data_IF_434321660819
#
_entry.id   IF_434321660819
#
_cell.length_a   1.000
_cell.length_b   1.000
_cell.length_c   1.000
_cell.angle_alpha   90.00
_cell.angle_beta   90.00
_cell.angle_gamma   90.00
#
_symmetry.space_group_name_H-M   'P 1'
#
loop_
_entity.id
_entity.type
_entity.pdbx_description
1 polymer ?
#
# COMPACT_ATOMS: atom_id res chain seq x y z
N UNK A 1 9.44 -36.14 55.69
CA UNK A 1 8.84 -37.38 54.39
C UNK A 1 7.89 -36.17 53.21
N UNK A 2 8.48 -35.96 52.31
CA UNK A 2 8.43 -35.99 50.62
C UNK A 2 6.94 -35.71 50.23
N UNK A 3 6.93 -34.59 49.94
CA UNK A 3 5.80 -34.22 49.03
C UNK A 3 6.37 -35.24 47.71
N UNK A 4 5.58 -35.50 46.85
CA UNK A 4 4.99 -35.45 45.75
C UNK A 4 4.64 -35.39 44.57
N UNK A 5 4.83 -34.26 43.88
CA UNK A 5 4.26 -33.85 42.92
C UNK A 5 4.26 -34.39 41.05
N UNK A 6 3.58 -35.03 40.40
CA UNK A 6 3.46 -35.77 39.52
C UNK A 6 2.49 -36.30 39.50
N UNK A 7 1.21 -35.89 38.41
CA UNK A 7 0.25 -36.32 37.42
C UNK A 7 0.89 -36.84 36.62
N UNK A 8 0.29 -37.81 36.10
CA UNK A 8 1.16 -38.79 34.85
C UNK A 8 -0.45 -39.04 34.09
N UNK A 9 -0.36 -38.37 33.20
CA UNK A 9 -1.67 -38.84 32.25
C UNK A 9 -1.74 -39.69 31.02
N UNK A 10 -2.17 -40.24 30.66
CA UNK A 10 -2.12 -41.46 30.04
C UNK A 10 -2.12 -41.07 28.84
N UNK A 11 -1.42 -41.30 27.58
CA UNK A 11 -1.60 -41.18 25.57
C UNK A 11 -3.07 -41.40 25.40
N UNK A 12 -3.71 -42.07 26.61
CA UNK A 12 -4.96 -42.34 25.62
C UNK A 12 -6.36 -41.11 25.84
N UNK A 13 -5.62 -40.24 27.54
CA UNK A 13 -6.62 -39.61 27.95
C UNK A 13 -5.82 -38.48 26.82
N UNK A 14 -5.16 -38.03 26.27
CA UNK A 14 -4.69 -36.88 25.31
C UNK A 14 -5.61 -37.19 24.39
N UNK A 15 -5.70 -38.44 23.72
CA UNK A 15 -5.56 -38.64 22.54
C UNK A 15 -7.40 -39.14 22.26
N UNK A 16 -8.12 -38.75 22.93
CA UNK A 16 -9.59 -39.61 23.36
C UNK A 16 -10.20 -40.76 22.60
N UNK A 17 -10.45 -41.83 23.67
CA UNK A 17 -11.11 -42.98 23.25
C UNK A 17 -12.28 -42.59 22.25
N UNK A 18 -12.29 -43.60 20.72
CA UNK A 18 -13.45 -43.96 20.07
C UNK A 18 -14.12 -43.12 19.54
N UNK A 19 -13.40 -42.23 18.45
CA UNK A 19 -14.02 -41.52 17.37
C UNK A 19 -14.25 -42.34 16.18
N UNK A 20 -14.86 -43.09 15.72
CA UNK A 20 -15.73 -43.98 14.63
C UNK A 20 -14.71 -42.63 13.43
N UNK A 21 -13.81 -43.12 12.50
CA UNK A 21 -13.25 -42.59 11.40
C UNK A 21 -14.53 -42.08 10.45
N UNK A 22 -14.99 -40.78 11.22
CA UNK A 22 -15.42 -39.87 9.40
C UNK A 22 -13.97 -38.97 9.10
N UNK A 23 -13.86 -39.81 8.22
CA UNK A 23 -12.92 -38.69 6.93
C UNK A 23 -13.91 -37.09 6.69
N UNK A 24 -13.32 -36.28 7.85
CA UNK A 24 -14.20 -35.23 7.62
C UNK A 24 -12.64 -34.78 7.36
N UNK A 25 -12.81 -34.26 5.48
CA UNK A 25 -11.51 -33.39 5.06
C UNK A 25 -10.89 -31.78 6.21
N UNK A 26 -10.53 -32.29 7.34
CA UNK A 26 -10.07 -30.68 8.12
C UNK A 26 -9.54 -29.58 6.65
N UNK A 27 -10.48 -29.12 5.85
CA UNK A 27 -9.63 -27.68 5.36
C UNK A 27 -8.95 -27.25 6.57
N UNK A 28 -8.36 -26.60 7.00
CA UNK A 28 -7.56 -25.61 7.49
C UNK A 28 -7.49 -25.00 5.96
N UNK A 29 -8.61 -23.66 6.11
CA UNK A 29 -8.51 -22.41 5.72
C UNK A 29 -8.28 -21.38 6.51
N UNK A 30 -7.09 -20.69 6.93
CA UNK A 30 -6.87 -20.15 7.34
C UNK A 30 -7.28 -18.87 7.69
N UNK A 31 -8.69 -19.08 7.38
CA UNK A 31 -9.20 -17.55 8.04
C UNK A 31 -8.90 -16.28 7.44
N UNK A 32 -7.61 -16.25 6.84
CA UNK A 32 -7.08 -14.94 6.02
C UNK A 32 -8.12 -14.91 5.21
N UNK A 33 -9.16 -13.85 5.63
CA UNK A 33 -9.84 -13.16 4.23
C UNK A 33 -8.75 -13.04 3.17
N UNK A 34 -8.73 -13.19 2.10
CA UNK A 34 -7.71 -12.58 0.96
C UNK A 34 -8.82 -11.08 0.90
N UNK A 35 -8.67 -10.24 1.96
CA UNK A 35 -9.53 -9.16 2.01
C UNK A 35 -8.53 -8.41 0.75
N UNK A 36 -9.28 -8.12 -0.34
CA UNK A 36 -9.01 -6.76 -1.22
C UNK A 36 -9.01 -5.68 0.07
N UNK A 37 -7.53 -4.96 0.05
CA UNK A 37 -7.41 -4.14 1.03
C UNK A 37 -8.39 -2.86 0.26
N UNK A 38 -9.61 -2.73 1.09
CA UNK A 38 -10.32 -1.43 0.31
C UNK A 38 -9.94 -0.73 1.58
N UNK A 39 -9.41 0.61 0.92
CA UNK A 39 -9.48 1.98 1.55
C UNK A 39 -10.12 2.53 1.80
N UNK A 40 -11.02 3.39 2.48
CA UNK A 40 -12.08 4.08 2.76
C UNK A 40 -11.38 5.39 2.42
N UNK A 41 -12.21 6.66 1.96
CA UNK A 41 -12.44 7.84 2.17
C UNK A 41 -13.46 8.85 2.16
N UNK A 42 -13.10 9.47 2.55
CA UNK A 42 -14.43 10.52 3.18
C UNK A 42 -14.56 11.59 2.04
N UNK A 43 -15.17 11.78 1.67
CA UNK A 43 -15.47 13.27 0.41
C UNK A 43 -17.29 13.59 0.27
N UNK A 44 -16.93 15.02 0.15
CA UNK A 44 -18.49 15.84 0.41
C UNK A 44 -19.90 14.57 -0.25
N UNK A 45 -19.41 14.14 -1.59
CA UNK A 45 -19.92 12.87 -2.20
C UNK A 45 -20.15 11.77 -1.59
N UNK A 46 -19.80 11.35 -0.61
CA UNK A 46 -19.59 10.57 0.59
C UNK A 46 -18.13 9.52 0.22
N UNK A 47 -18.77 8.22 1.62
CA UNK A 47 -17.03 7.26 1.69
C UNK A 47 -17.00 6.39 0.24
N UNK A 48 -15.82 6.89 -0.08
CA UNK A 48 -15.23 6.71 -1.43
C UNK A 48 -14.13 5.16 -1.23
N UNK A 49 -14.35 4.28 -1.58
CA UNK A 49 -13.20 2.96 -1.67
C UNK A 49 -12.01 3.16 -3.00
N UNK A 50 -10.85 3.26 -2.62
CA UNK A 50 -9.38 3.07 -3.00
C UNK A 50 -9.26 1.89 -3.47
N UNK A 51 -8.83 1.16 -4.33
CA UNK A 51 -8.33 -0.18 -4.60
C UNK A 51 -7.32 -0.28 -5.27
N UNK A 52 -6.56 -1.28 -4.00
CA UNK A 52 -4.92 -1.65 -4.59
C UNK A 52 -4.89 -1.98 -5.56
N UNK A 53 -3.54 -1.62 -6.69
CA UNK A 53 -2.90 -2.52 -7.76
C UNK A 53 -1.53 -2.45 -7.71
N UNK A 54 -0.70 -3.38 -8.50
CA UNK A 54 0.36 -3.33 -7.93
C UNK A 54 0.62 -3.31 -9.52
N UNK A 55 1.33 -1.90 -9.93
CA UNK A 55 1.33 -1.92 -11.21
C UNK A 55 3.10 -2.39 -11.89
N UNK A 56 3.55 -3.06 -12.90
CA UNK A 56 5.00 -4.15 -13.15
C UNK A 56 5.37 -2.78 -13.65
N UNK A 57 6.80 -3.20 -13.39
CA UNK A 57 7.73 -1.99 -13.87
C UNK A 57 8.03 -1.37 -14.82
N UNK A 58 7.98 -2.26 -15.89
CA UNK A 58 7.84 -1.97 -17.39
C UNK A 58 6.31 -0.80 -18.20
N UNK A 59 5.48 -0.98 -16.60
CA UNK A 59 4.10 -0.08 -16.77
C UNK A 59 4.06 0.98 -16.49
N UNK A 60 4.75 1.23 -15.16
CA UNK A 60 4.79 2.32 -14.54
C UNK A 60 4.82 3.71 -15.17
N UNK A 61 5.90 4.01 -16.26
CA UNK A 61 5.78 5.12 -16.66
C UNK A 61 4.80 5.58 -18.07
N UNK A 62 3.94 4.35 -18.61
CA UNK A 62 3.07 4.48 -19.48
C UNK A 62 1.40 4.48 -18.74
N UNK A 63 1.68 3.75 -17.82
CA UNK A 63 0.23 3.73 -16.47
C UNK A 63 -0.26 5.03 -15.71
N UNK A 64 0.87 5.63 -15.18
CA UNK A 64 1.08 6.31 -14.55
C UNK A 64 1.42 7.98 -15.03
N UNK A 65 0.53 8.75 -14.39
CA UNK A 65 0.99 10.07 -14.67
C UNK A 65 1.27 11.28 -13.75
N UNK A 66 1.88 12.13 -13.07
CA UNK A 66 1.74 13.08 -12.04
C UNK A 66 0.36 13.89 -11.54
N UNK A 67 -0.36 13.99 -10.87
CA UNK A 67 -2.14 14.57 -11.16
C UNK A 67 -1.40 15.69 -11.13
N UNK A 68 -2.17 16.72 -11.70
CA UNK A 68 -1.54 18.27 -12.08
C UNK A 68 -2.28 18.77 -10.85
N UNK A 69 -2.49 18.77 -9.64
CA UNK A 69 -2.84 19.56 -8.52
C UNK A 69 -1.58 19.15 -7.34
N UNK A 70 -0.97 18.14 -7.88
CA UNK A 70 -0.07 18.25 -7.28
C UNK A 70 1.11 18.85 -7.27
N UNK A 71 1.59 19.63 -6.08
CA UNK A 71 2.70 20.82 -5.93
C UNK A 71 4.00 20.33 -5.77
N UNK A 72 4.38 18.99 -5.71
CA UNK A 72 5.62 18.39 -6.24
C UNK A 72 6.02 18.40 -7.71
N UNK A 73 6.99 19.65 -8.35
CA UNK A 73 7.29 19.80 -9.56
C UNK A 73 8.32 18.31 -9.59
N UNK A 74 7.54 18.03 -10.66
CA UNK A 74 8.73 16.61 -11.40
C UNK A 74 10.37 16.88 -11.63
N UNK A 75 10.42 17.98 -12.41
CA UNK A 75 11.42 18.70 -12.33
C UNK A 75 12.55 19.22 -11.44
N UNK A 76 12.09 18.81 -10.17
CA UNK A 76 12.93 19.43 -9.14
C UNK A 76 13.81 17.64 -8.61
N UNK A 77 12.64 16.97 -9.38
CA UNK A 77 12.99 15.17 -8.93
C UNK A 77 14.62 14.96 -9.53
N UNK A 78 15.66 15.08 -9.09
CA UNK A 78 16.82 14.30 -9.29
C UNK A 78 17.17 13.23 -8.53
N UNK A 79 18.23 11.98 -9.20
CA UNK A 79 19.29 11.40 -8.32
C UNK A 79 19.65 11.77 -7.23
N UNK A 80 20.12 12.90 -6.98
CA UNK A 80 20.60 13.17 -6.39
C UNK A 80 20.14 14.02 -5.08
N UNK A 81 18.76 14.47 -5.25
CA UNK A 81 17.94 14.90 -4.51
C UNK A 81 17.03 13.98 -3.55
N UNK A 82 17.22 13.11 -4.48
CA UNK A 82 16.16 11.40 -3.68
C UNK A 82 17.18 10.58 -2.92
N UNK A 83 18.19 10.41 -3.19
CA UNK A 83 19.39 9.68 -2.72
C UNK A 83 18.76 8.94 -1.53
N UNK A 84 18.82 8.85 -0.45
CA UNK A 84 18.34 7.92 0.33
C UNK A 84 17.05 6.93 0.42
N UNK A 85 16.27 7.60 -0.60
CA UNK A 85 14.53 6.96 -1.16
C UNK A 85 14.80 6.35 -2.25
N UNK A 86 15.50 7.00 -3.32
CA UNK A 86 16.59 5.64 -4.14
C UNK A 86 17.27 4.75 -4.06
N UNK A 87 17.95 5.26 -3.14
CA UNK A 87 18.69 3.51 -2.66
C UNK A 87 17.75 2.45 -2.00
N UNK A 88 17.26 2.97 -1.39
CA UNK A 88 16.00 2.15 -0.33
C UNK A 88 14.88 1.54 -1.07
N UNK A 89 13.97 2.67 -2.27
CA UNK A 89 13.97 1.30 -3.20
C UNK A 89 14.60 0.90 -4.50
N UNK A 90 15.36 1.24 -4.56
CA UNK A 90 16.34 0.15 -5.32
C UNK A 90 16.92 -1.31 -4.79
N UNK A 91 17.13 -1.04 -3.71
CA UNK A 91 17.24 -2.27 -2.83
C UNK A 91 16.12 -3.35 -2.04
N UNK A 92 14.91 -2.19 -1.57
CA UNK A 92 13.90 -3.35 -1.61
C UNK A 92 12.64 -2.99 -2.01
N UNK A 93 12.94 -2.08 -2.87
CA UNK A 93 11.16 -1.65 -3.84
C UNK A 93 10.65 -0.96 -2.61
N UNK A 94 9.04 -0.87 -3.78
CA UNK A 94 8.32 0.05 -2.47
C UNK A 94 7.79 -0.36 -1.47
N UNK A 95 7.93 -0.30 -0.23
CA UNK A 95 7.00 -0.70 0.80
C UNK A 95 5.81 -0.17 1.15
N UNK A 96 5.58 0.96 1.00
CA UNK A 96 4.60 1.95 1.63
C UNK A 96 3.61 2.45 0.07
N UNK A 97 2.78 1.63 -0.22
CA UNK A 97 1.74 2.26 -1.29
C UNK A 97 0.91 3.47 -1.42
N UNK A 98 1.51 3.90 -2.54
CA UNK A 98 1.13 5.70 -3.32
C UNK A 98 -0.10 5.48 -2.97
N UNK A 99 -1.06 6.62 -3.54
CA UNK A 99 -2.18 7.01 -3.88
C UNK A 99 -2.22 7.82 -5.29
N UNK A 100 -3.55 7.01 -6.42
CA UNK A 100 -3.81 8.19 -7.54
C UNK A 100 -5.52 7.94 -7.32
N UNK A 101 -5.45 8.81 -8.67
CA UNK A 101 -7.12 8.48 -9.38
C UNK A 101 -6.90 7.99 -10.99
N UNK A 102 -8.32 7.47 -11.07
CA UNK A 102 -8.26 7.06 -12.48
C UNK A 102 -8.30 8.46 -13.35
N UNK A 103 -7.89 8.80 -14.75
CA UNK A 103 -8.32 9.77 -15.62
C UNK A 103 -9.29 9.34 -15.59
N UNK A 104 -10.04 10.13 -16.34
CA UNK A 104 -11.33 10.34 -17.37
C UNK A 104 -11.18 8.53 -17.96
N UNK A 105 -10.60 8.78 -19.15
CA UNK A 105 -10.60 7.46 -19.78
C UNK A 105 -10.29 5.89 -19.36
N UNK A 106 -10.31 6.46 -18.22
CA UNK A 106 -9.59 5.62 -16.99
C UNK A 106 -8.33 3.98 -17.70
N UNK A 107 -7.22 4.48 -18.56
CA UNK A 107 -6.34 4.01 -19.00
C UNK A 107 -4.95 4.65 -17.82
N UNK A 108 -5.33 5.24 -17.49
CA UNK A 108 -3.94 6.16 -16.46
C UNK A 108 -4.57 6.42 -15.46
N UNK A 109 -3.30 6.42 -14.39
CA UNK A 109 -3.48 6.71 -13.16
C UNK A 109 -2.73 7.99 -12.91
N UNK A 110 -3.71 8.80 -12.38
CA UNK A 110 -2.86 10.43 -11.60
C UNK A 110 -2.70 10.39 -10.38
N UNK A 111 -1.07 10.20 -10.48
CA UNK A 111 -0.70 9.94 -8.98
C UNK A 111 -1.03 11.33 -8.11
N UNK A 112 -1.70 11.28 -6.85
CA UNK A 112 -2.19 12.17 -5.94
C UNK A 112 -0.83 11.81 -4.92
N UNK A 113 -0.46 11.31 -4.49
CA UNK A 113 0.89 10.62 -3.69
C UNK A 113 1.93 10.10 -4.14
N UNK A 114 3.24 10.17 -3.64
CA UNK A 114 4.08 9.32 -3.99
C UNK A 114 5.28 9.81 -5.35
N UNK A 115 4.71 10.10 -5.88
CA UNK A 115 5.43 10.88 -7.38
C UNK A 115 6.76 10.74 -6.91
N UNK A 116 7.47 10.67 -5.62
CA UNK A 116 9.41 10.33 -5.28
C UNK A 116 9.01 8.69 -6.13
N UNK A 117 8.30 8.47 -5.50
CA UNK A 117 8.70 6.55 -5.42
C UNK A 117 8.43 6.47 -7.15
N UNK A 118 7.19 7.17 -7.82
CA UNK A 118 6.89 6.97 -8.90
C UNK A 118 8.21 6.90 -10.21
N UNK A 119 8.90 8.52 -9.30
CA UNK A 119 10.03 8.61 -10.12
C UNK A 119 11.02 7.52 -10.07
N UNK A 120 11.61 6.70 -9.09
CA UNK A 120 12.31 5.65 -8.65
C UNK A 120 11.74 4.56 -9.09
N UNK A 121 10.45 4.24 -8.73
CA UNK A 121 10.18 3.13 -9.53
C UNK A 121 10.50 3.16 -11.07
N UNK A 122 10.47 3.70 -12.04
CA UNK A 122 10.79 3.51 -13.20
C UNK A 122 12.18 3.52 -12.96
N UNK A 123 12.89 4.51 -12.36
CA UNK A 123 14.45 4.78 -12.22
C UNK A 123 15.10 3.37 -12.05
N UNK A 124 14.78 2.41 -10.77
CA UNK A 124 15.37 1.48 -10.50
C UNK A 124 14.18 0.29 -10.91
N UNK A 125 13.28 0.21 -11.92
CA UNK A 125 12.36 -0.80 -11.98
C UNK A 125 12.07 -1.31 -11.30
N UNK A 126 11.34 -0.93 -10.79
CA UNK A 126 10.54 -1.55 -9.58
C UNK A 126 9.18 -1.82 -9.71
N UNK A 127 8.20 -2.62 -9.13
CA UNK A 127 6.91 -2.75 -9.04
C UNK A 127 6.51 -1.37 -8.61
N UNK A 128 5.28 -0.52 -8.79
CA UNK A 128 4.98 0.53 -8.21
C UNK A 128 3.47 0.31 -7.56
N UNK A 129 3.46 -0.03 -6.15
CA UNK A 129 1.64 -0.40 -5.33
C UNK A 129 1.03 0.94 -5.45
N UNK A 130 0.05 0.92 -5.42
CA UNK A 130 -0.78 2.20 -5.71
C UNK A 130 -2.54 1.99 -4.98
N UNK A 131 -2.92 2.85 -4.12
CA UNK A 131 -4.16 2.59 -4.16
C UNK A 131 -4.87 4.15 -5.07
N UNK A 132 -6.02 3.10 -6.03
CA UNK A 132 -6.51 3.75 -7.27
C UNK A 132 -8.07 4.29 -6.80
N UNK A 133 -8.42 5.79 -6.50
CA UNK A 133 -9.78 6.16 -6.30
C UNK A 133 -10.61 6.32 -7.84
N UNK A 134 -11.86 5.84 -7.91
CA UNK A 134 -12.46 6.34 -8.95
C UNK A 134 -12.39 7.26 -9.32
N UNK A 135 -12.70 8.12 -11.02
CA UNK A 135 -12.51 8.79 -11.23
C UNK A 135 -13.53 9.90 -10.92
N UNK A 136 -13.93 11.25 -10.90
CA UNK A 136 -14.92 11.90 -10.45
C UNK A 136 -15.50 11.91 -9.00
N UNK A 137 -14.44 11.11 -8.43
CA UNK A 137 -15.00 10.74 -6.79
C UNK A 137 -15.30 11.81 -5.81
N UNK A 138 -14.16 12.45 -6.14
CA UNK A 138 -14.19 14.12 -5.23
C UNK A 138 -13.67 15.02 -6.00
N UNK A 139 -14.09 16.37 -5.38
CA UNK A 139 -13.59 17.86 -6.18
C UNK A 139 -12.38 17.86 -6.09
N UNK A 140 -11.85 19.00 -7.21
CA UNK A 140 -10.57 19.99 -7.20
C UNK A 140 -10.29 20.15 -5.68
N UNK A 141 -11.07 20.71 -4.96
CA UNK A 141 -10.46 21.24 -3.52
C UNK A 141 -10.55 20.27 -2.50
N UNK A 142 -11.17 19.39 -2.66
CA UNK A 142 -11.41 18.31 -1.53
C UNK A 142 -9.71 17.35 -2.05
N UNK A 143 -9.51 16.99 -2.99
CA UNK A 143 -8.26 16.22 -3.62
C UNK A 143 -6.68 17.26 -3.56
N UNK A 144 -6.85 18.21 -3.39
CA UNK A 144 -5.95 19.56 -2.72
C UNK A 144 -6.08 18.80 -1.14
N UNK A 145 -6.96 19.57 -0.45
CA UNK A 145 -6.98 19.03 0.95
C UNK A 145 -6.43 18.02 0.80
N UNK A 146 -6.50 16.59 0.43
CA UNK A 146 -6.36 15.47 0.33
C UNK A 146 -4.26 15.12 -0.20
N UNK A 147 -4.29 15.82 -0.51
CA UNK A 147 -2.94 16.11 -0.90
C UNK A 147 -2.12 16.77 0.00
N UNK A 148 -2.38 17.61 0.56
CA UNK A 148 -1.94 18.67 1.44
C UNK A 148 -2.00 17.64 2.98
N UNK A 149 -3.45 17.63 3.20
CA UNK A 149 -3.16 16.54 4.55
C UNK A 149 -2.09 15.41 4.39
N UNK A 150 -1.81 14.79 2.91
CA UNK A 150 -1.05 13.65 3.15
C UNK A 150 0.31 14.07 3.26
N UNK A 151 0.60 15.00 2.76
CA UNK A 151 2.02 15.50 2.21
C UNK A 151 2.27 16.31 3.89
N UNK A 152 1.44 17.18 4.54
CA UNK A 152 1.90 17.37 5.96
C UNK A 152 2.38 16.34 6.55
N UNK A 153 2.04 15.72 6.70
CA UNK A 153 1.80 14.27 7.71
C UNK A 153 3.71 13.44 7.40
N UNK A 154 3.77 14.22 6.21
CA UNK A 154 5.86 13.93 5.67
C UNK A 154 6.62 14.98 5.63
N UNK A 155 7.46 15.09 6.37
CA UNK A 155 8.00 16.58 6.55
C UNK A 155 8.70 16.02 5.27
N UNK A 156 8.67 17.39 4.42
CA UNK A 156 9.87 17.74 2.93
C UNK A 156 10.90 17.70 3.67
N UNK A 157 11.91 17.51 2.58
CA UNK A 157 13.24 17.62 2.68
C UNK A 157 13.51 19.06 2.24
N UNK A 158 14.49 19.64 3.56
CA UNK A 158 14.73 20.98 3.27
C UNK A 158 15.26 21.29 1.69
N UNK A 159 15.71 20.31 1.49
CA UNK A 159 16.29 20.84 -0.32
C UNK A 159 14.91 21.08 -1.04
N UNK A 160 13.68 19.91 -0.75
CA UNK A 160 12.53 20.03 -1.63
C UNK A 160 11.97 21.67 -1.75
N UNK A 161 12.10 22.44 -0.64
CA UNK A 161 11.27 23.61 -0.22
C UNK A 161 12.32 24.95 -1.08
N UNK A 162 13.10 24.80 -1.62
CA UNK A 162 14.24 25.99 -1.95
C UNK A 162 15.44 26.46 -1.09
N UNK A 163 15.44 25.78 -0.12
CA UNK A 163 15.69 26.61 1.29
C UNK A 163 17.71 25.94 1.86
N UNK A 164 18.09 25.68 -0.10
CA UNK A 164 19.69 25.38 -0.29
C UNK A 164 20.20 26.01 -0.75
#
# INVERSE_FOLDING_TARGET
>A
MTGKYGSTMSKDDILGSNIKSQKSSLKQDNGLKRGRDVYEYQFDKGIVKAVRRVISANDVEVRTKPHPLNPRTQNALNARSIGNTFNSINEKGILEDCLGIWSEDQKTILVLEGSVRRYCAIECEKSYPIKVLPYDCASSKELRELIEDISNKKRHSLRERGLA
#
